data_IF_191044109465
#
_entry.id   IF_191044109465
#
_cell.length_a   1.000
_cell.length_b   1.000
_cell.length_c   1.000
_cell.angle_alpha   90.00
_cell.angle_beta   90.00
_cell.angle_gamma   90.00
#
_symmetry.space_group_name_H-M   'P 1'
#
loop_
_entity.id
_entity.type
_entity.pdbx_description
1 polymer ?
#
# COMPACT_ATOMS: atom_id res chain seq x y z
N UNK A 1 0.79 26.78 -73.97
CA UNK A 1 1.64 26.33 -72.95
C UNK A 1 0.74 26.47 -71.53
N UNK A 2 0.77 24.84 -70.71
CA UNK A 2 -0.32 24.98 -69.54
C UNK A 2 0.43 24.92 -68.60
N UNK A 3 -0.14 25.94 -67.42
CA UNK A 3 0.88 25.94 -66.12
C UNK A 3 -0.73 25.59 -65.34
N UNK A 4 -0.80 24.11 -64.20
CA UNK A 4 -1.05 23.66 -63.83
C UNK A 4 -0.64 24.05 -61.88
N UNK A 5 -2.16 24.51 -61.48
CA UNK A 5 -1.54 24.50 -59.98
C UNK A 5 -1.52 23.83 -59.06
N UNK A 6 -0.60 23.43 -57.75
CA UNK A 6 -0.06 22.65 -57.20
C UNK A 6 -0.92 22.66 -56.25
N UNK A 7 -0.94 21.68 -55.90
CA UNK A 7 -1.75 20.87 -54.73
C UNK A 7 -1.10 21.21 -53.39
N UNK A 8 -1.27 21.68 -52.60
CA UNK A 8 -1.34 22.30 -51.27
C UNK A 8 -1.55 20.75 -50.46
N UNK A 9 -0.80 19.86 -50.21
CA UNK A 9 -0.82 18.11 -49.21
C UNK A 9 -0.90 18.78 -47.74
N UNK A 10 -2.52 18.63 -47.42
CA UNK A 10 -2.57 18.95 -45.59
C UNK A 10 -1.85 18.05 -45.21
N UNK A 11 -1.00 18.02 -43.52
CA UNK A 11 -0.58 17.22 -42.85
C UNK A 11 -1.86 16.42 -42.21
N UNK A 12 -1.55 14.85 -42.51
CA UNK A 12 -2.26 14.27 -42.04
C UNK A 12 -1.78 13.89 -40.80
N UNK A 13 -2.56 14.53 -39.80
CA UNK A 13 -2.32 14.39 -37.91
C UNK A 13 -2.80 12.87 -38.00
N UNK A 14 -1.63 12.09 -37.55
CA UNK A 14 -2.26 10.23 -37.63
C UNK A 14 -2.47 10.34 -36.41
N UNK A 15 -3.71 10.01 -35.64
CA UNK A 15 -4.76 9.93 -33.77
C UNK A 15 -3.32 8.73 -33.79
N UNK A 16 -3.12 9.23 -32.50
CA UNK A 16 -2.05 8.42 -31.61
C UNK A 16 -2.46 7.07 -30.84
N UNK A 17 -2.05 5.63 -32.07
CA UNK A 17 -2.79 4.88 -31.60
C UNK A 17 -2.57 4.53 -30.03
N UNK A 18 -3.31 3.89 -28.79
CA UNK A 18 -2.93 3.34 -28.01
C UNK A 18 -1.81 2.50 -27.71
N UNK A 19 -1.30 3.07 -26.81
CA UNK A 19 -0.20 2.59 -26.48
C UNK A 19 0.04 1.36 -25.88
N UNK A 20 -1.78 0.67 -25.63
CA UNK A 20 -1.65 -0.99 -24.86
C UNK A 20 -2.92 -1.13 -25.69
N UNK A 21 -2.77 -2.80 -25.99
CA UNK A 21 -3.92 -4.07 -26.00
C UNK A 21 -5.41 -4.05 -25.55
N UNK A 22 -6.43 -3.65 -27.00
CA UNK A 22 -7.57 -4.00 -26.50
C UNK A 22 -8.05 -5.00 -26.12
N UNK A 23 -7.33 -5.90 -25.31
CA UNK A 23 -7.41 -7.04 -24.71
C UNK A 23 -6.83 -7.09 -23.03
N UNK A 24 -6.93 -6.95 -21.97
CA UNK A 24 -6.33 -6.60 -20.76
C UNK A 24 -5.37 -8.08 -21.18
N UNK A 25 -4.08 -7.87 -20.84
CA UNK A 25 -2.38 -8.70 -20.80
C UNK A 25 -3.14 -9.95 -20.12
N UNK A 26 -2.62 -11.09 -20.76
CA UNK A 26 -3.01 -11.83 -20.21
C UNK A 26 -1.82 -12.02 -18.47
N UNK A 27 -2.79 -12.66 -17.94
CA UNK A 27 -2.03 -13.07 -16.35
C UNK A 27 -1.48 -14.20 -16.64
N UNK A 28 -0.14 -14.04 -16.04
CA UNK A 28 1.11 -14.91 -16.30
C UNK A 28 0.24 -16.29 -15.56
N UNK A 29 0.51 -17.01 -16.56
CA UNK A 29 -0.04 -18.51 -16.20
C UNK A 29 1.11 -19.37 -15.09
N UNK A 30 0.34 -20.01 -14.13
CA UNK A 30 0.91 -20.45 -12.72
C UNK A 30 1.83 -21.34 -13.41
N UNK A 31 3.03 -20.89 -12.63
CA UNK A 31 4.54 -21.54 -12.49
C UNK A 31 4.31 -23.13 -11.49
N UNK A 32 5.10 -24.03 -12.53
CA UNK A 32 4.74 -25.64 -12.20
C UNK A 32 4.95 -25.40 -10.83
N UNK A 33 3.87 -25.93 -10.43
CA UNK A 33 4.47 -26.38 -8.84
C UNK A 33 5.26 -27.94 -8.75
N UNK A 34 6.30 -28.23 -8.37
CA UNK A 34 7.16 -29.04 -8.31
C UNK A 34 6.36 -30.01 -7.00
N UNK A 35 5.49 -31.22 -7.79
CA UNK A 35 5.02 -32.26 -6.83
C UNK A 35 6.24 -32.62 -5.56
N UNK A 36 6.22 -32.08 -4.54
CA UNK A 36 6.91 -33.44 -3.67
C UNK A 36 6.01 -34.41 -3.33
N UNK A 37 7.03 -35.65 -3.54
CA UNK A 37 6.49 -37.04 -3.46
C UNK A 37 5.64 -37.53 -2.39
N UNK A 38 4.52 -37.82 -2.08
CA UNK A 38 3.80 -37.89 -0.72
C UNK A 38 4.29 -38.80 0.22
N UNK A 39 5.50 -40.05 -0.10
CA UNK A 39 6.28 -40.71 0.98
C UNK A 39 7.10 -39.09 1.84
N UNK A 40 7.42 -38.18 0.87
CA UNK A 40 8.63 -37.09 1.54
C UNK A 40 7.62 -36.77 2.39
N UNK A 41 6.28 -36.28 2.07
CA UNK A 41 5.21 -35.55 3.36
C UNK A 41 4.99 -36.75 4.20
N UNK A 42 4.80 -37.86 4.25
CA UNK A 42 4.32 -38.52 5.43
C UNK A 42 5.48 -39.03 6.12
N UNK A 43 7.23 -38.48 5.75
CA UNK A 43 8.20 -38.79 6.66
C UNK A 43 8.52 -38.12 7.83
N UNK A 44 8.47 -36.96 7.27
CA UNK A 44 8.10 -34.99 7.69
C UNK A 44 7.24 -35.20 9.23
N UNK A 45 5.83 -35.75 8.15
CA UNK A 45 4.96 -35.29 9.26
C UNK A 45 5.10 -36.38 10.11
N UNK A 46 5.65 -37.47 10.07
CA UNK A 46 6.19 -38.40 11.17
C UNK A 46 6.92 -38.00 12.30
N UNK A 47 8.04 -37.81 11.82
CA UNK A 47 9.23 -37.20 12.66
C UNK A 47 8.71 -35.70 13.80
N UNK A 48 7.98 -35.35 13.06
CA UNK A 48 7.04 -33.65 13.47
C UNK A 48 6.08 -34.14 14.33
N UNK A 49 5.41 -35.20 14.56
CA UNK A 49 4.34 -35.61 15.74
C UNK A 49 5.51 -36.36 16.90
N UNK A 50 6.41 -37.33 16.34
CA UNK A 50 7.32 -37.75 17.46
C UNK A 50 8.17 -36.68 18.23
N UNK A 51 9.07 -35.64 17.39
CA UNK A 51 9.25 -34.50 18.02
C UNK A 51 8.10 -34.11 18.98
N UNK A 52 7.33 -33.53 18.92
CA UNK A 52 5.98 -32.95 19.34
C UNK A 52 5.50 -33.67 20.49
N UNK A 53 5.22 -35.01 20.48
CA UNK A 53 5.33 -35.95 22.22
C UNK A 53 6.48 -35.98 22.73
N UNK A 54 7.54 -36.40 22.31
CA UNK A 54 8.44 -35.77 23.46
C UNK A 54 8.46 -34.67 23.84
N UNK A 55 8.64 -33.13 23.25
CA UNK A 55 8.55 -31.64 23.83
C UNK A 55 7.05 -32.11 24.69
N UNK A 56 6.01 -32.33 24.60
CA UNK A 56 4.78 -32.51 25.52
C UNK A 56 4.89 -33.46 26.57
N UNK A 57 5.47 -34.43 26.09
CA UNK A 57 5.96 -34.96 27.42
C UNK A 57 7.37 -34.52 28.38
N UNK A 58 8.20 -33.95 28.14
CA UNK A 58 9.41 -32.87 28.85
C UNK A 58 8.30 -31.66 29.70
N UNK A 59 7.71 -31.18 28.59
CA UNK A 59 6.71 -30.18 29.33
C UNK A 59 5.92 -30.39 30.40
N UNK A 60 5.35 -31.69 30.50
CA UNK A 60 4.62 -32.37 31.36
C UNK A 60 5.16 -32.65 32.79
N UNK A 61 6.10 -33.40 32.38
CA UNK A 61 6.98 -34.04 33.23
C UNK A 61 7.79 -32.65 34.41
N UNK A 62 8.07 -31.87 33.88
CA UNK A 62 8.81 -30.14 34.58
C UNK A 62 7.53 -29.59 35.33
N UNK A 63 6.05 -30.18 34.72
CA UNK A 63 4.64 -29.55 34.95
C UNK A 63 4.24 -30.56 36.77
N UNK A 64 4.91 -31.50 36.28
CA UNK A 64 4.65 -32.85 37.41
C UNK A 64 5.91 -32.31 38.76
N UNK A 65 6.95 -31.99 38.09
CA UNK A 65 7.71 -31.89 39.02
C UNK A 65 8.21 -30.69 40.30
N UNK A 66 7.28 -29.18 39.56
CA UNK A 66 7.41 -28.30 39.87
C UNK A 66 5.78 -27.42 40.85
N UNK A 67 5.28 -28.69 41.57
CA UNK A 67 4.74 -27.46 42.28
C UNK A 67 4.22 -28.28 43.52
N UNK A 68 4.56 -27.74 44.86
CA UNK A 68 3.91 -28.47 45.90
C UNK A 68 2.97 -26.99 46.13
N UNK A 69 1.58 -27.73 46.87
CA UNK A 69 0.81 -26.62 47.82
C UNK A 69 -0.04 -24.99 46.95
N UNK A 70 -0.67 -25.11 46.59
CA UNK A 70 -1.97 -24.44 47.24
C UNK A 70 -3.37 -24.10 46.85
N UNK A 71 -4.35 -24.60 47.22
CA UNK A 71 -5.80 -24.94 46.78
C UNK A 71 -6.34 -23.70 47.54
N UNK A 72 -6.97 -22.52 47.24
CA UNK A 72 -7.34 -21.51 47.71
C UNK A 72 -8.45 -21.11 47.13
N UNK A 73 -9.66 -21.35 47.46
CA UNK A 73 -11.08 -20.70 46.86
C UNK A 73 -11.16 -20.19 45.83
N UNK A 74 -12.06 -20.49 45.15
CA UNK A 74 -12.99 -19.47 43.96
C UNK A 74 -14.39 -19.15 45.00
N UNK A 75 -14.23 -17.68 44.96
CA UNK A 75 -15.63 -17.13 45.28
C UNK A 75 -16.44 -16.19 44.21
N UNK A 76 -17.56 -16.60 43.54
CA UNK A 76 -17.72 -16.09 43.19
C UNK A 76 -18.80 -14.76 44.09
N UNK A 77 -18.36 -13.28 43.42
CA UNK A 77 -18.91 -12.51 43.56
C UNK A 77 -19.59 -11.58 42.22
N UNK A 78 -20.71 -11.78 42.07
CA UNK A 78 -21.36 -11.07 41.00
C UNK A 78 -21.34 -8.89 41.26
N UNK A 79 -20.70 -9.40 40.13
CA UNK A 79 -20.55 -6.80 40.32
C UNK A 79 -21.48 -6.62 39.14
N UNK A 80 -22.48 -6.16 38.94
CA UNK A 80 -23.03 -5.37 37.57
C UNK A 80 -22.37 -3.52 37.94
N UNK A 81 -21.41 -3.34 36.69
CA UNK A 81 -21.30 -1.93 36.82
C UNK A 81 -21.93 -1.32 35.81
N UNK A 82 -22.25 -0.72 36.12
CA UNK A 82 -23.53 0.76 35.18
C UNK A 82 -22.54 1.73 35.20
N UNK A 83 -22.22 2.15 33.89
CA UNK A 83 -21.64 3.50 33.50
C UNK A 83 -22.32 4.55 33.51
N UNK A 84 -22.63 5.01 34.21
CA UNK A 84 -23.53 6.35 33.99
C UNK A 84 -22.44 7.68 33.51
N UNK A 85 -23.15 8.18 32.24
CA UNK A 85 -22.11 9.00 31.98
C UNK A 85 -22.04 10.15 32.15
N UNK A 86 -21.55 11.04 32.57
CA UNK A 86 -21.09 12.48 33.26
C UNK A 86 -20.38 13.14 31.75
N UNK A 87 -21.38 14.37 31.06
CA UNK A 87 -21.22 15.01 30.57
C UNK A 87 -20.76 16.64 31.25
N UNK A 88 -19.71 16.67 31.55
CA UNK A 88 -19.17 17.83 31.28
C UNK A 88 -18.46 18.57 30.35
N UNK A 89 -18.55 19.61 29.65
CA UNK A 89 -18.09 20.31 28.42
C UNK A 89 -16.69 21.32 28.99
N UNK A 90 -15.51 20.42 28.00
CA UNK A 90 -14.01 21.73 27.95
C UNK A 90 -14.07 22.03 26.61
N UNK A 91 -14.83 22.73 26.37
CA UNK A 91 -14.35 23.80 25.11
C UNK A 91 -12.86 23.99 24.96
N UNK A 92 -12.28 23.43 24.65
CA UNK A 92 -10.47 23.07 23.97
C UNK A 92 -10.93 23.68 22.84
N UNK A 93 -10.86 24.95 22.50
CA UNK A 93 -10.44 25.69 21.15
C UNK A 93 -8.94 25.11 20.99
N UNK A 94 -9.06 24.46 19.93
CA UNK A 94 -7.93 24.06 18.89
C UNK A 94 -7.73 24.42 18.16
N UNK A 95 -7.19 25.81 17.46
CA UNK A 95 -7.11 26.43 16.43
C UNK A 95 -6.19 25.49 15.78
N UNK A 96 -6.47 24.40 14.84
CA UNK A 96 -5.75 23.90 13.67
C UNK A 96 -5.40 24.74 13.07
N UNK A 97 -3.75 24.89 12.66
CA UNK A 97 -3.46 25.93 11.52
C UNK A 97 -4.18 25.22 10.47
N UNK A 98 -5.72 25.74 9.60
CA UNK A 98 -5.89 25.15 8.49
C UNK A 98 -4.92 25.53 7.18
N UNK A 99 -3.95 24.46 6.74
CA UNK A 99 -3.44 25.39 5.40
C UNK A 99 -4.29 25.32 4.89
N UNK A 100 -3.80 26.68 3.87
CA UNK A 100 -4.82 26.79 2.86
C UNK A 100 -4.23 26.49 1.34
N UNK A 101 -3.29 25.34 1.62
CA UNK A 101 -2.82 24.42 0.74
C UNK A 101 -3.95 23.15 0.27
N UNK A 102 -3.81 23.18 -1.12
CA UNK A 102 -4.92 21.58 -1.20
C UNK A 102 -4.09 20.32 -0.76
N UNK A 103 -5.18 19.43 -0.72
CA UNK A 103 -5.19 18.06 -0.47
C UNK A 103 -5.00 17.29 -1.89
N UNK A 104 -4.19 16.09 -2.12
CA UNK A 104 -3.87 15.33 -2.66
C UNK A 104 -3.80 13.94 -2.68
N UNK A 105 -4.23 13.34 -3.32
CA UNK A 105 -3.71 11.62 -3.68
C UNK A 105 -2.50 11.63 -4.46
N UNK A 106 -1.63 10.69 -3.84
CA UNK A 106 -0.36 10.61 -4.68
C UNK A 106 -0.28 9.00 -4.88
N UNK A 107 0.40 8.91 -6.26
CA UNK A 107 0.97 7.08 -6.26
C UNK A 107 2.55 7.43 -7.30
N UNK A 108 3.04 6.55 -7.26
CA UNK A 108 4.29 6.40 -7.84
C UNK A 108 4.61 5.04 -9.06
N UNK A 109 4.42 5.91 -10.27
CA UNK A 109 4.83 4.94 -11.44
C UNK A 109 6.58 4.80 -11.53
N UNK A 110 7.46 3.87 -11.31
CA UNK A 110 8.51 4.07 -11.57
C UNK A 110 8.97 3.09 -12.89
N UNK A 111 8.49 2.10 -13.05
CA UNK A 111 8.90 1.28 -14.46
C UNK A 111 7.34 0.41 -15.30
N UNK A 112 7.60 0.65 -16.29
CA UNK A 112 6.64 -0.34 -16.82
C UNK A 112 7.13 -1.27 -17.96
N UNK A 113 7.83 -1.63 -16.79
CA UNK A 113 8.32 -2.85 -17.77
C UNK A 113 7.59 -4.34 -17.76
N UNK A 114 6.81 -4.61 -16.54
CA UNK A 114 5.66 -5.18 -16.12
C UNK A 114 4.29 -3.92 -16.77
N UNK A 115 4.00 -4.33 -17.93
CA UNK A 115 2.35 -3.51 -18.09
C UNK A 115 1.53 -3.11 -17.54
N UNK A 116 1.31 -4.40 -16.39
CA UNK A 116 0.03 -3.73 -15.14
C UNK A 116 0.47 -2.70 -14.18
N UNK A 117 1.49 -2.70 -14.37
CA UNK A 117 1.32 -1.08 -13.45
C UNK A 117 1.18 0.07 -14.04
N UNK A 118 1.18 -0.17 -15.28
CA UNK A 118 0.68 1.07 -16.08
C UNK A 118 -0.97 1.38 -15.94
N UNK A 119 -1.66 -0.09 -16.21
CA UNK A 119 -3.14 -0.26 -16.31
C UNK A 119 -3.27 0.10 -14.68
N UNK A 120 -2.61 0.00 -13.91
CA UNK A 120 -3.24 0.04 -12.25
C UNK A 120 -3.12 1.21 -11.96
N UNK A 121 -2.25 1.69 -12.03
CA UNK A 121 -2.07 3.57 -12.45
C UNK A 121 -3.14 4.37 -12.56
N UNK A 122 -3.47 3.64 -14.35
CA UNK A 122 -4.68 4.17 -14.95
C UNK A 122 -5.99 4.01 -13.75
N UNK A 123 -6.32 2.81 -12.93
CA UNK A 123 -7.61 2.54 -12.63
C UNK A 123 -6.99 3.34 -11.32
N UNK A 124 -6.29 2.99 -10.34
CA UNK A 124 -6.53 4.26 -10.15
C UNK A 124 -6.75 5.71 -10.02
N UNK A 125 -6.33 6.43 -10.68
CA UNK A 125 -6.89 7.42 -11.65
C UNK A 125 -8.13 7.57 -11.98
N UNK A 126 -9.31 6.28 -12.92
CA UNK A 126 -10.42 6.13 -12.83
C UNK A 126 -11.19 5.90 -10.92
N UNK A 127 -10.43 5.18 -10.79
CA UNK A 127 -11.38 4.74 -8.82
C UNK A 127 -11.80 5.83 -8.15
N UNK A 128 -10.44 7.13 -8.51
CA UNK A 128 -10.43 7.96 -7.45
C UNK A 128 -11.34 9.50 -8.22
N UNK A 129 -11.30 9.52 -9.69
CA UNK A 129 -11.56 10.83 -10.23
C UNK A 129 -13.28 10.39 -10.92
N UNK A 130 -13.81 9.48 -11.05
CA UNK A 130 -14.73 9.12 -12.35
C UNK A 130 -15.40 7.95 -11.64
N UNK A 131 -15.03 6.62 -11.25
CA UNK A 131 -16.06 5.64 -10.47
C UNK A 131 -16.95 6.26 -9.56
N UNK A 132 -18.37 5.21 -10.05
CA UNK A 132 -19.49 6.09 -9.39
C UNK A 132 -19.32 6.06 -7.46
N UNK A 133 -18.57 5.03 -7.15
CA UNK A 133 -18.80 5.08 -5.62
C UNK A 133 -17.34 5.65 -5.05
N UNK A 134 -16.29 5.57 -6.02
CA UNK A 134 -15.18 5.37 -4.84
C UNK A 134 -14.63 6.96 -5.53
N UNK A 135 -14.91 7.09 -6.44
CA UNK A 135 -14.42 9.26 -6.23
C UNK A 135 -14.76 10.42 -5.49
N UNK A 136 -13.64 10.44 -5.70
CA UNK A 136 -13.62 12.24 -4.85
C UNK A 136 -12.83 13.28 -5.69
N UNK A 137 -13.91 13.87 -6.54
CA UNK A 137 -13.22 14.61 -7.79
C UNK A 137 -12.33 16.09 -6.88
N UNK A 138 -12.57 16.36 -5.71
CA UNK A 138 -12.05 17.30 -5.29
C UNK A 138 -10.75 17.34 -4.77
N UNK A 139 -10.44 16.34 -5.26
CA UNK A 139 -8.42 16.56 -5.03
C UNK A 139 -7.96 15.74 -5.96
N UNK A 140 -6.75 16.20 -6.73
CA UNK A 140 -6.09 15.41 -7.74
C UNK A 140 -5.13 14.69 -7.24
N UNK A 141 -4.94 13.93 -8.32
CA UNK A 141 -4.41 12.69 -8.34
C UNK A 141 -2.55 13.10 -8.84
N UNK A 142 -2.18 13.09 -8.37
CA UNK A 142 -0.19 13.46 -8.37
C UNK A 142 0.50 11.75 -8.56
N UNK A 143 0.79 12.09 -9.51
CA UNK A 143 1.57 10.65 -10.38
C UNK A 143 2.81 11.34 -10.55
N UNK A 144 3.77 10.43 -9.20
CA UNK A 144 5.25 10.57 -9.21
C UNK A 144 5.49 9.45 -10.13
N UNK A 145 6.73 10.06 -11.16
CA UNK A 145 7.34 8.96 -12.47
C UNK A 145 8.71 9.61 -12.36
N UNK A 146 9.42 8.57 -12.63
CA UNK A 146 11.05 8.40 -12.91
C UNK A 146 11.09 8.56 -13.81
N UNK A 147 13.04 9.12 -14.66
CA UNK A 147 13.10 9.67 -15.82
C UNK A 147 13.04 8.42 -16.96
N UNK A 148 13.10 7.21 -16.74
CA UNK A 148 12.98 5.94 -17.46
C UNK A 148 11.01 6.00 -17.52
N UNK A 149 10.16 6.28 -17.18
CA UNK A 149 8.98 6.70 -17.88
C UNK A 149 8.63 7.23 -19.30
N UNK A 150 8.52 6.60 -20.31
CA UNK A 150 8.25 7.32 -21.16
C UNK A 150 7.53 8.57 -21.49
N UNK A 151 7.50 10.12 -22.02
CA UNK A 151 6.59 10.76 -22.30
C UNK A 151 5.33 10.82 -22.97
N UNK A 152 5.52 9.76 -23.45
CA UNK A 152 3.47 9.26 -24.06
C UNK A 152 2.95 9.10 -23.00
N UNK A 153 3.71 8.00 -21.87
CA UNK A 153 2.96 7.36 -21.08
C UNK A 153 2.62 8.75 -20.00
N UNK A 154 3.10 9.66 -20.06
CA UNK A 154 2.90 10.81 -19.07
C UNK A 154 1.92 11.30 -19.62
N UNK A 155 1.90 11.54 -21.17
CA UNK A 155 0.80 12.55 -21.86
C UNK A 155 -0.33 11.93 -21.84
N UNK A 156 -0.95 11.02 -21.49
CA UNK A 156 -1.58 9.76 -21.66
C UNK A 156 -2.14 9.92 -20.14
N UNK A 157 -1.64 10.13 -19.16
CA UNK A 157 -2.02 10.42 -17.86
C UNK A 157 -2.60 11.90 -17.50
N UNK A 158 -2.12 12.21 -17.96
CA UNK A 158 -1.89 13.87 -17.94
C UNK A 158 -3.85 13.77 -18.31
N UNK A 159 -3.27 13.74 -19.91
CA UNK A 159 -5.03 13.48 -20.36
C UNK A 159 -6.18 12.94 -19.47
N UNK A 160 -5.65 11.97 -19.33
CA UNK A 160 -6.75 11.32 -18.34
C UNK A 160 -6.87 12.27 -17.17
N UNK A 161 -6.31 13.30 -16.77
CA UNK A 161 -6.79 14.14 -15.60
C UNK A 161 -6.02 13.80 -14.28
N UNK A 162 -4.76 13.17 -14.60
CA UNK A 162 -3.20 12.98 -13.45
C UNK A 162 -2.87 14.05 -13.77
N UNK A 163 -2.04 14.42 -12.37
CA UNK A 163 -0.67 15.84 -12.50
C UNK A 163 0.37 14.95 -12.16
N UNK A 164 1.04 14.96 -13.47
CA UNK A 164 2.09 13.86 -13.73
C UNK A 164 3.46 15.15 -12.83
N UNK A 165 4.65 14.78 -11.77
CA UNK A 165 4.96 14.92 -11.76
C UNK A 165 6.20 13.85 -11.52
N UNK A 166 7.46 14.40 -12.95
CA UNK A 166 8.82 13.51 -13.22
C UNK A 166 9.63 14.03 -11.91
N UNK A 167 10.50 13.37 -11.17
CA UNK A 167 11.52 13.29 -10.65
C UNK A 167 12.70 12.30 -10.50
N UNK A 168 13.96 12.89 -10.05
CA UNK A 168 15.00 12.36 -10.24
C UNK A 168 15.50 10.99 -9.53
N UNK A 169 15.69 9.90 -9.78
CA UNK A 169 16.27 8.70 -8.96
C UNK A 169 16.60 9.35 -8.13
N UNK A 170 16.71 8.62 -6.50
CA UNK A 170 16.96 8.54 -5.29
C UNK A 170 18.67 7.74 -5.19
N UNK A 171 19.42 8.13 -5.55
CA UNK A 171 20.83 7.28 -5.89
C UNK A 171 21.88 7.80 -4.72
N UNK A 172 21.06 8.28 -3.52
CA UNK A 172 22.11 8.34 -2.02
C UNK A 172 22.84 7.54 -1.33
N UNK A 173 23.11 6.06 -1.82
CA UNK A 173 23.84 5.35 -1.41
C UNK A 173 22.88 4.49 -0.48
N UNK A 174 21.54 4.61 -0.70
CA UNK A 174 20.51 3.94 0.20
C UNK A 174 21.36 2.17 0.20
N UNK A 175 21.11 1.60 1.58
CA UNK A 175 21.47 0.27 1.72
C UNK A 175 20.44 -1.02 1.23
N UNK A 176 21.04 -1.68 0.06
CA UNK A 176 19.64 -2.74 -0.29
C UNK A 176 19.62 -3.97 -0.12
N UNK A 177 19.01 -4.76 0.11
CA UNK A 177 19.17 -6.45 0.65
C UNK A 177 19.95 -6.80 -0.23
N UNK A 178 20.74 -8.20 0.56
CA UNK A 178 21.60 -8.68 0.19
C UNK A 178 20.94 -9.93 -1.28
N UNK A 179 21.85 -9.54 -1.72
CA UNK A 179 21.67 -10.44 -3.23
C UNK A 179 20.97 -9.63 -4.59
N UNK A 180 19.87 -8.62 -4.20
CA UNK A 180 19.33 -7.86 -4.84
C UNK A 180 20.15 -6.48 -5.52
N UNK A 181 21.33 -6.92 -5.44
CA UNK A 181 21.77 -5.41 -5.72
C UNK A 181 21.58 -4.92 -7.68
N UNK A 182 21.39 -6.32 -8.05
CA UNK A 182 21.15 -6.21 -9.52
C UNK A 182 19.99 -5.50 -9.82
N UNK A 183 18.89 -5.75 -9.26
CA UNK A 183 17.65 -5.14 -9.54
C UNK A 183 17.55 -4.29 -9.23
N UNK A 184 17.63 -3.25 -10.43
CA UNK A 184 17.20 -2.20 -10.76
C UNK A 184 16.33 -1.44 -9.83
N UNK A 185 14.56 -2.70 -9.91
CA UNK A 185 13.60 -1.87 -9.11
C UNK A 185 13.64 -1.69 -7.73
N UNK A 186 14.35 -2.50 -7.18
CA UNK A 186 14.63 -2.26 -5.80
C UNK A 186 15.10 -0.79 -5.09
N UNK A 187 16.47 -0.08 -6.06
CA UNK A 187 17.30 1.34 -5.87
C UNK A 187 16.00 2.22 -6.10
N UNK A 188 14.74 2.07 -7.24
CA UNK A 188 14.07 2.70 -7.33
C UNK A 188 12.97 2.79 -6.47
N UNK A 189 12.60 2.68 -5.39
CA UNK A 189 11.95 2.16 -4.47
C UNK A 189 11.89 3.73 -3.97
N UNK A 190 13.41 3.84 -3.10
CA UNK A 190 13.49 4.77 -2.62
C UNK A 190 13.03 6.32 -2.95
N UNK A 191 13.09 6.33 -4.71
CA UNK A 191 12.61 7.55 -4.80
C UNK A 191 11.51 7.90 -4.69
N UNK A 192 10.13 6.95 -3.90
CA UNK A 192 9.03 7.17 -2.94
C UNK A 192 9.28 8.68 -2.42
N UNK A 193 10.37 8.51 -1.69
CA UNK A 193 10.50 9.81 -0.73
C UNK A 193 10.43 10.73 -1.07
N UNK A 194 10.20 11.14 -2.24
CA UNK A 194 10.08 12.72 -3.51
C UNK A 194 8.74 12.65 -2.68
N UNK A 195 7.66 11.86 -2.03
CA UNK A 195 6.20 12.28 -1.60
C UNK A 195 6.39 13.62 -0.27
N UNK A 196 7.22 13.31 0.55
CA UNK A 196 7.64 14.46 1.49
C UNK A 196 8.49 15.81 0.95
N UNK A 197 8.69 15.71 -0.20
CA UNK A 197 8.83 17.27 -0.63
C UNK A 197 7.89 17.91 -1.38
N UNK A 198 6.59 17.33 -1.62
CA UNK A 198 5.68 18.05 -2.45
C UNK A 198 4.59 18.61 -1.45
N UNK A 199 5.40 19.75 -0.92
CA UNK A 199 5.33 21.19 0.10
C UNK A 199 4.13 21.68 -0.84
N UNK A 200 3.72 21.83 -1.66
CA UNK A 200 2.34 22.86 -2.15
C UNK A 200 1.35 21.83 -1.54
N UNK A 201 1.48 21.11 -1.33
CA UNK A 201 -0.10 20.37 -0.59
C UNK A 201 0.17 20.29 1.00
N UNK A 202 -0.85 20.30 1.76
CA UNK A 202 -0.89 20.37 2.63
C UNK A 202 -0.74 19.08 3.81
N UNK A 203 -1.53 18.00 2.74
CA UNK A 203 -1.87 16.80 3.33
C UNK A 203 -1.88 15.47 2.10
N UNK A 204 -1.39 14.90 2.24
CA UNK A 204 -0.84 13.96 0.71
C UNK A 204 -1.53 12.28 1.65
N UNK A 205 -2.18 11.25 0.75
CA UNK A 205 -3.00 10.72 0.67
C UNK A 205 -1.89 9.42 -0.37
N UNK A 206 -1.05 8.79 -0.11
CA UNK A 206 0.03 8.04 -1.04
C UNK A 206 -0.93 6.81 -1.15
N UNK A 207 -1.11 6.00 -2.19
CA UNK A 207 -1.78 5.40 -2.54
C UNK A 207 -0.09 4.11 -3.64
N UNK A 208 -0.05 3.17 -3.41
CA UNK A 208 0.84 2.33 -4.21
C UNK A 208 -0.46 2.09 -5.08
N UNK A 209 0.13 2.19 -6.82
CA UNK A 209 -0.51 2.26 -7.58
C UNK A 209 -1.25 0.43 -7.74
N UNK A 210 -0.78 -0.41 -7.29
CA UNK A 210 -1.80 -1.88 -6.98
C UNK A 210 -2.86 -1.53 -5.83
N UNK A 211 -3.14 -0.52 -5.83
CA UNK A 211 -4.66 -0.22 -4.76
C UNK A 211 -6.15 -0.72 -5.36
N UNK A 212 -7.11 -1.36 -5.14
CA UNK A 212 -8.44 -1.31 -5.38
C UNK A 212 -9.01 -0.42 -4.47
N UNK A 213 -9.73 0.15 -4.69
CA UNK A 213 -11.10 0.97 -4.05
C UNK A 213 -12.25 0.10 -4.38
N UNK A 214 -12.94 -0.08 -2.73
CA UNK A 214 -14.05 -0.98 -2.57
C UNK A 214 -14.88 0.33 -1.89
N UNK A 215 -14.91 1.86 -1.10
CA UNK A 215 -15.38 2.95 -1.14
C UNK A 215 -14.79 4.23 -1.53
N UNK A 216 -15.28 5.39 -1.47
CA UNK A 216 -14.63 6.58 -1.34
C UNK A 216 -13.49 6.89 -0.06
N UNK A 217 -12.03 6.90 -0.39
CA UNK A 217 -11.53 7.58 0.23
C UNK A 217 -12.10 9.03 1.23
N UNK A 218 -13.04 9.90 0.70
CA UNK A 218 -13.31 10.80 1.26
C UNK A 218 -13.18 11.20 2.38
N UNK A 219 -14.17 10.08 3.65
CA UNK A 219 -14.10 9.83 4.54
C UNK A 219 -12.40 9.80 5.57
N UNK A 220 -11.32 10.01 5.05
CA UNK A 220 -9.72 9.70 5.52
C UNK A 220 -9.73 10.58 5.91
N UNK A 221 -9.90 12.22 5.51
CA UNK A 221 -9.48 13.66 5.14
C UNK A 221 -9.69 14.21 6.66
N UNK A 222 -11.23 13.41 7.04
CA UNK A 222 -11.74 13.86 8.59
C UNK A 222 -10.48 13.62 9.51
N UNK A 223 -9.88 12.91 9.62
CA UNK A 223 -8.87 12.15 10.40
C UNK A 223 -7.99 13.47 10.86
N UNK A 224 -8.00 13.67 12.46
CA UNK A 224 -7.63 14.99 12.64
C UNK A 224 -6.53 14.36 13.67
N UNK A 225 -5.58 13.42 13.24
CA UNK A 225 -4.34 13.24 14.00
C UNK A 225 -3.37 14.36 14.37
N UNK A 226 -2.88 14.39 15.41
CA UNK A 226 -1.40 15.35 15.84
C UNK A 226 -0.55 15.12 15.09
N UNK A 227 0.05 14.28 14.56
CA UNK A 227 1.09 13.78 14.08
C UNK A 227 1.11 14.35 12.45
N UNK A 228 -0.09 14.28 11.90
CA UNK A 228 -0.86 14.90 10.74
C UNK A 228 -0.61 16.24 10.54
N UNK A 229 -0.42 17.16 11.66
CA UNK A 229 -0.18 18.47 12.03
C UNK A 229 1.15 18.50 12.19
N UNK A 230 2.04 17.86 12.04
CA UNK A 230 4.00 18.73 12.54
C UNK A 230 4.81 17.79 11.50
N UNK A 231 4.18 17.46 9.96
CA UNK A 231 4.86 16.45 8.99
C UNK A 231 4.98 15.20 9.33
N UNK A 232 4.38 14.51 10.33
CA UNK A 232 4.31 13.16 10.15
C UNK A 232 4.09 11.95 8.94
N UNK A 233 3.62 10.69 9.75
CA UNK A 233 2.88 9.69 8.75
C UNK A 233 1.86 9.14 9.34
N UNK A 234 0.95 8.75 9.28
CA UNK A 234 -0.05 8.14 9.45
C UNK A 234 -0.38 6.67 8.29
N UNK A 235 -0.59 5.83 8.76
CA UNK A 235 -1.33 4.61 8.09
C UNK A 235 -1.82 3.44 8.81
N UNK A 236 -1.50 2.57 8.17
CA UNK A 236 -2.11 0.87 8.57
C UNK A 236 -0.66 0.24 8.76
N UNK A 237 -0.79 -0.37 9.89
CA UNK A 237 0.31 -1.76 10.17
C UNK A 237 -0.28 -2.83 9.59
N UNK A 238 0.70 -3.87 9.16
CA UNK A 238 0.69 -4.74 8.61
C UNK A 238 1.27 -5.97 9.32
N UNK A 239 1.94 -6.40 10.00
CA UNK A 239 2.50 -7.21 11.14
C UNK A 239 3.41 -6.67 11.78
N UNK A 240 3.79 -7.69 12.54
CA UNK A 240 4.68 -7.27 14.18
C UNK A 240 6.11 -7.05 13.34
N UNK A 241 7.00 -5.91 13.77
CA UNK A 241 8.35 -5.38 13.27
C UNK A 241 9.19 -6.72 12.82
N UNK A 242 9.20 -7.51 14.21
CA UNK A 242 10.26 -8.53 14.12
C UNK A 242 9.81 -9.99 13.39
N UNK A 243 8.45 -9.78 12.58
CA UNK A 243 8.19 -11.11 11.58
C UNK A 243 8.35 -10.45 10.18
N UNK A 244 8.94 -8.92 10.16
CA UNK A 244 9.43 -8.21 9.07
C UNK A 244 10.47 -7.79 8.49
N UNK A 245 11.08 -8.22 9.73
CA UNK A 245 13.10 -8.27 9.09
C UNK A 245 13.20 -9.29 8.54
N UNK A 246 12.71 -10.92 8.82
CA UNK A 246 12.76 -11.59 8.37
C UNK A 246 12.64 -12.30 7.11
N UNK A 247 11.57 -12.25 6.90
CA UNK A 247 10.82 -12.74 5.72
C UNK A 247 9.34 -12.02 4.66
N UNK A 248 9.04 -12.01 3.95
CA UNK A 248 7.77 -11.82 3.60
C UNK A 248 6.94 -13.24 3.53
N UNK A 249 6.38 -13.32 4.67
CA UNK A 249 5.21 -14.09 4.49
C UNK A 249 3.84 -14.68 3.42
N UNK A 250 3.53 -13.09 3.27
CA UNK A 250 2.38 -12.47 2.27
C UNK A 250 1.51 -13.71 2.69
N UNK A 251 1.34 -13.94 3.97
CA UNK A 251 0.09 -14.14 4.88
C UNK A 251 -0.94 -13.46 5.69
N UNK A 252 -1.95 -13.53 5.21
CA UNK A 252 -2.61 -13.05 6.87
C UNK A 252 -2.20 -12.74 8.08
N UNK A 253 -1.91 -11.81 9.49
CA UNK A 253 -1.05 -12.07 10.40
C UNK A 253 -2.39 -12.78 11.10
N UNK A 254 -2.02 -13.17 12.41
CA UNK A 254 -3.02 -14.15 13.04
C UNK A 254 -3.83 -13.36 14.04
N UNK A 255 -5.49 -13.68 14.12
CA UNK A 255 -6.17 -12.86 15.05
C UNK A 255 -5.45 -12.57 16.45
N UNK A 256 -5.30 -11.22 16.75
CA UNK A 256 -4.33 -10.90 18.21
C UNK A 256 -3.01 -10.24 18.04
N UNK A 257 -2.40 -10.61 16.48
CA UNK A 257 -0.93 -10.00 16.28
C UNK A 257 -0.61 -8.79 16.23
N UNK A 258 0.41 -8.21 16.91
CA UNK A 258 0.42 -6.89 16.86
C UNK A 258 1.04 -6.43 15.55
N UNK A 259 0.00 -5.05 15.59
CA UNK A 259 0.68 -4.54 14.08
C UNK A 259 1.64 -3.34 14.02
N UNK A 260 2.66 -3.54 14.48
CA UNK A 260 3.56 -2.17 14.85
C UNK A 260 4.34 -1.91 13.52
N UNK A 261 4.43 -2.03 12.21
CA UNK A 261 4.79 -2.34 11.39
C UNK A 261 4.30 -1.70 9.83
N UNK A 262 4.59 0.19 9.70
CA UNK A 262 3.78 0.33 8.75
C UNK A 262 4.12 -0.23 7.50
N UNK A 263 3.11 -0.09 6.38
CA UNK A 263 3.02 -0.38 4.90
C UNK A 263 3.26 0.83 4.20
N UNK A 264 4.04 1.13 3.81
CA UNK A 264 4.40 1.79 2.56
C UNK A 264 3.94 1.96 1.57
N UNK A 265 3.09 1.06 1.20
CA UNK A 265 1.98 0.75 0.43
C UNK A 265 0.14 1.90 0.30
N UNK A 266 0.02 2.53 1.49
CA UNK A 266 -0.77 3.58 2.25
C UNK A 266 -0.62 4.33 3.43
N UNK A 267 -0.24 5.64 2.92
CA UNK A 267 0.23 6.47 4.00
C UNK A 267 -0.40 8.38 3.73
N UNK A 268 -0.77 8.22 5.23
CA UNK A 268 -1.41 9.76 4.92
C UNK A 268 -0.29 10.48 6.02
N UNK A 269 0.24 11.16 4.74
CA UNK A 269 1.93 12.19 4.81
C UNK A 269 1.13 13.40 5.43
N UNK A 270 1.90 14.40 5.79
CA UNK A 270 1.96 15.94 6.03
C UNK A 270 3.08 16.36 5.30
N UNK A 271 3.62 17.00 4.07
CA UNK A 271 4.92 17.12 3.32
C UNK A 271 5.69 17.91 4.42
N UNK A 272 6.77 17.82 4.03
CA UNK A 272 7.95 18.19 4.93
C UNK A 272 8.84 18.46 4.22
N UNK A 273 9.75 19.80 3.69
CA UNK A 273 11.25 19.34 3.49
C UNK A 273 12.42 19.05 3.70
N UNK A 274 12.09 19.61 5.07
CA UNK A 274 13.07 19.46 6.53
C UNK A 274 13.30 18.00 6.20
N UNK A 275 11.90 17.49 6.73
CA UNK A 275 12.10 15.80 6.36
C UNK A 275 12.60 15.07 5.38
N UNK A 276 11.94 15.36 4.28
CA UNK A 276 12.74 14.94 3.24
C UNK A 276 14.34 14.85 3.02
N UNK A 277 14.70 16.21 3.48
CA UNK A 277 15.98 15.97 3.77
C UNK A 277 16.99 14.98 4.84
N UNK A 278 16.14 14.81 5.99
CA UNK A 278 16.30 13.94 7.01
C UNK A 278 16.39 12.74 6.59
N UNK A 279 15.14 12.15 5.95
CA UNK A 279 15.04 10.68 5.66
C UNK A 279 16.34 10.25 4.84
N UNK A 280 16.19 11.31 3.74
CA UNK A 280 18.06 10.85 2.91
C UNK A 280 18.82 10.39 3.19
N UNK A 281 18.97 10.72 4.49
CA UNK A 281 20.44 10.56 5.47
C UNK A 281 20.21 9.24 6.15
N UNK A 282 19.13 9.24 6.67
CA UNK A 282 18.67 7.72 7.46
C UNK A 282 19.54 6.60 7.16
N UNK A 283 20.12 5.52 7.55
CA UNK A 283 21.25 4.98 7.74
C UNK A 283 20.90 4.11 8.83
N UNK A 284 21.61 2.42 9.00
CA UNK A 284 21.95 1.92 10.10
C UNK A 284 20.63 1.07 9.90
N UNK A 285 19.69 0.73 9.05
CA UNK A 285 18.50 -0.11 9.17
C UNK A 285 18.75 -1.31 7.87
N UNK A 286 18.07 -2.81 8.72
CA UNK A 286 17.88 -3.57 7.74
C UNK A 286 17.30 -3.37 6.41
N UNK A 287 17.55 -3.82 5.19
CA UNK A 287 16.90 -2.58 4.16
C UNK A 287 15.73 -3.68 3.22
N UNK A 288 15.45 -4.67 4.66
CA UNK A 288 14.25 -5.71 3.66
C UNK A 288 12.99 -4.86 3.46
N UNK A 289 12.17 -4.74 2.12
CA UNK A 289 11.09 -3.82 1.83
C UNK A 289 11.88 -2.15 1.97
N UNK A 290 13.24 -1.80 1.28
CA UNK A 290 13.61 -0.23 1.46
C UNK A 290 13.20 0.85 2.39
N UNK A 291 12.62 1.49 1.35
CA UNK A 291 12.04 2.77 1.78
C UNK A 291 10.89 2.41 2.65
N UNK A 292 9.99 1.09 2.61
CA UNK A 292 9.43 0.84 3.89
C UNK A 292 9.93 0.44 5.16
N UNK A 293 11.16 0.13 4.96
CA UNK A 293 12.31 -0.32 6.56
C UNK A 293 12.80 0.67 6.60
N UNK A 294 13.10 2.13 5.78
CA UNK A 294 13.94 2.97 6.49
C UNK A 294 12.89 4.08 7.16
N UNK A 295 11.26 3.89 6.74
CA UNK A 295 10.54 4.33 7.00
C UNK A 295 9.90 4.26 8.29
N UNK A 296 10.01 3.09 9.16
CA UNK A 296 9.74 2.37 9.90
C UNK A 296 10.98 2.25 10.94
N UNK A 297 12.17 2.16 10.67
CA UNK A 297 13.65 3.00 10.96
C UNK A 297 13.41 4.18 11.72
N UNK A 298 12.49 5.02 11.00
CA UNK A 298 12.80 6.72 11.42
C UNK A 298 11.40 7.48 12.30
N UNK A 299 10.12 6.38 11.79
CA UNK A 299 8.81 6.48 12.11
C UNK A 299 8.77 5.68 13.40
N UNK A 300 9.46 5.51 13.70
CA UNK A 300 9.15 4.09 15.30
C UNK A 300 8.51 4.69 16.32
N UNK A 301 7.73 4.28 17.07
CA UNK A 301 6.86 4.27 18.11
C UNK A 301 7.52 4.75 18.97
N UNK A 302 8.48 4.19 19.37
CA UNK A 302 9.20 4.41 20.53
C UNK A 302 10.84 5.58 20.16
N UNK A 303 10.15 5.85 18.57
CA UNK A 303 11.31 7.07 18.31
C UNK A 303 10.71 8.48 18.65
N UNK A 304 11.81 9.47 18.03
CA UNK A 304 11.42 10.64 17.96
C UNK A 304 10.20 11.29 17.04
N UNK A 305 10.01 10.78 16.29
CA UNK A 305 8.60 10.50 14.97
C UNK A 305 8.19 9.42 15.02
N UNK A 306 6.94 9.35 15.83
CA UNK A 306 6.11 8.17 15.95
C UNK A 306 4.85 7.91 14.81
N UNK A 307 5.27 7.60 13.80
CA UNK A 307 3.67 7.26 12.54
C UNK A 307 2.78 6.61 13.56
N UNK A 308 1.12 7.19 13.06
CA UNK A 308 0.06 7.23 14.17
C UNK A 308 -0.96 6.00 13.07
N UNK A 309 -1.78 5.36 13.81
CA UNK A 309 -2.36 4.46 12.93
C UNK A 309 -3.80 5.19 12.77
N UNK A 310 -3.98 4.61 11.43
CA UNK A 310 -5.37 5.04 10.81
C UNK A 310 -6.36 3.85 10.92
N UNK A 311 -7.70 3.93 10.93
CA UNK A 311 -8.72 3.52 10.93
C UNK A 311 -8.44 2.26 10.19
N UNK A 312 -8.08 1.08 11.05
CA UNK A 312 -7.55 -0.56 10.42
C UNK A 312 -9.01 -1.04 9.15
N UNK A 313 -9.67 -0.02 8.91
CA UNK A 313 -10.46 -0.82 7.35
C UNK A 313 -10.10 0.00 6.62
N UNK A 314 -8.82 0.91 6.16
CA UNK A 314 -8.96 2.09 5.56
C UNK A 314 -8.19 1.08 4.58
N UNK A 315 -7.62 0.34 4.82
CA UNK A 315 -6.78 -1.06 3.66
C UNK A 315 -6.67 -2.29 4.44
N UNK A 316 -6.69 -3.23 3.13
CA UNK A 316 -6.49 -4.51 3.41
C UNK A 316 -4.81 -4.84 2.83
N UNK A 317 -4.03 -5.29 3.39
CA UNK A 317 -2.79 -5.46 3.06
C UNK A 317 -2.97 -6.96 2.84
N UNK A 318 -3.62 -7.97 3.17
CA UNK A 318 -3.75 -9.21 3.06
C UNK A 318 -5.52 -9.60 2.28
N UNK A 319 -5.63 -9.16 0.83
CA UNK A 319 -7.29 -9.14 0.76
C UNK A 319 -7.85 -10.45 0.52
N UNK A 320 -9.06 -10.83 1.27
CA UNK A 320 -9.44 -11.77 1.12
C UNK A 320 -11.07 -11.76 0.87
N UNK A 321 -11.70 -12.44 0.21
CA UNK A 321 -12.95 -12.49 -0.36
C UNK A 321 -13.85 -11.79 0.07
N UNK A 322 -13.52 -12.01 1.73
CA UNK A 322 -14.43 -11.72 2.84
C UNK A 322 -14.48 -10.24 3.13
N UNK A 323 -13.07 -9.46 2.50
CA UNK A 323 -12.60 -8.13 3.10
C UNK A 323 -13.83 -6.81 2.01
N UNK A 324 -14.13 -7.41 0.94
CA UNK A 324 -14.99 -6.88 -0.26
C UNK A 324 -16.80 -6.91 0.89
N UNK A 325 -16.91 -7.27 1.67
CA UNK A 325 -18.13 -7.31 2.23
C UNK A 325 -17.81 -6.87 3.72
N UNK A 326 -16.62 -6.45 4.34
CA UNK A 326 -16.46 -6.26 5.68
C UNK A 326 -16.17 -4.47 6.10
N UNK A 327 -16.37 -3.69 5.06
CA UNK A 327 -16.28 -2.16 4.97
C UNK A 327 -14.79 -1.72 5.22
N UNK A 328 -14.17 -2.31 4.59
CA UNK A 328 -12.74 -1.84 4.38
C UNK A 328 -13.03 -0.76 2.99
N UNK A 329 -12.19 0.33 3.09
CA UNK A 329 -11.89 1.06 1.79
C UNK A 329 -11.21 0.94 0.47
N UNK A 330 -9.95 0.31 0.99
CA UNK A 330 -9.36 -0.41 -0.14
C UNK A 330 -8.82 -1.67 0.47
N UNK A 331 -7.92 -2.09 -1.10
CA UNK A 331 -7.19 -3.53 -0.96
C UNK A 331 -6.39 -3.36 -1.74
N UNK A 332 -5.14 -4.16 -0.76
CA UNK A 332 -3.56 -3.76 -1.33
C UNK A 332 -3.26 -5.22 -1.49
N UNK A 333 -2.79 -5.26 -3.09
CA UNK A 333 -2.30 -6.59 -3.41
C UNK A 333 -1.67 -6.37 -4.97
N UNK A 334 -0.94 -6.88 -5.82
CA UNK A 334 -0.87 -7.32 -7.11
C UNK A 334 -2.08 -7.81 -7.37
N UNK A 335 -3.12 -7.42 -8.12
CA UNK A 335 -4.36 -8.79 -8.24
C UNK A 335 -4.06 -9.17 -9.51
N UNK A 336 -3.03 -8.64 -10.76
CA UNK A 336 -2.52 -9.42 -11.58
C UNK A 336 -1.69 -10.94 -11.45
N UNK A 337 -1.03 -10.70 -10.20
CA UNK A 337 0.00 -11.77 -9.81
C UNK A 337 -0.22 -12.22 -8.43
N UNK A 338 -0.63 -11.81 -7.31
CA UNK A 338 0.01 -12.60 -6.07
C UNK A 338 -1.96 -13.86 -5.93
N UNK A 339 -1.63 -14.77 -5.06
CA UNK A 339 -1.87 -15.88 -5.02
C UNK A 339 -3.56 -15.03 -4.16
N UNK A 340 -4.59 -14.52 -4.29
CA UNK A 340 -5.47 -13.81 -4.18
C UNK A 340 -6.85 -14.97 -4.77
N UNK A 341 -7.83 -14.57 -3.67
CA UNK A 341 -9.33 -15.11 -3.91
C UNK A 341 -9.64 -14.20 -5.47
N UNK A 342 -10.52 -15.78 -6.13
CA UNK A 342 -11.03 -15.39 -7.39
C UNK A 342 -12.03 -14.05 -7.31
N UNK A 343 -12.97 -14.27 -5.96
CA UNK A 343 -13.48 -13.10 -6.07
C UNK A 343 -12.92 -11.65 -6.42
N UNK A 344 -11.54 -11.50 -5.07
CA UNK A 344 -11.28 -10.53 -5.34
C UNK A 344 -10.52 -9.79 -6.99
N UNK A 345 -10.25 -10.90 -7.78
CA UNK A 345 -9.61 -10.98 -8.72
C UNK A 345 -10.85 -10.32 -9.79
N UNK A 346 -12.10 -11.11 -9.21
CA UNK A 346 -13.24 -10.81 -10.73
C UNK A 346 -13.38 -9.20 -10.67
N UNK A 347 -13.52 -9.13 -9.44
CA UNK A 347 -14.14 -7.64 -8.65
C UNK A 347 -12.77 -6.26 -9.62
N UNK A 348 -11.63 -6.89 -9.52
CA UNK A 348 -10.49 -6.15 -9.65
C UNK A 348 -10.55 -6.06 -11.78
N UNK A 349 -11.14 -6.89 -12.38
CA UNK A 349 -11.17 -7.72 -13.79
C UNK A 349 -12.52 -6.95 -14.47
N UNK A 350 -13.54 -6.63 -13.29
CA UNK A 350 -14.76 -6.15 -13.43
C UNK A 350 -14.48 -4.25 -13.42
N UNK A 351 -13.85 -3.51 -12.52
CA UNK A 351 -13.22 -2.27 -12.55
C UNK A 351 -12.22 -2.20 -13.57
N UNK A 352 -11.53 -2.53 -14.51
CA UNK A 352 -10.40 -2.47 -14.83
C UNK A 352 -11.79 -2.00 -16.90
N UNK A 353 -12.69 -3.05 -16.87
CA UNK A 353 -13.27 -3.14 -17.74
C UNK A 353 -14.24 -2.04 -17.64
N UNK A 354 -14.43 -1.53 -16.66
CA UNK A 354 -15.74 -0.13 -16.51
C UNK A 354 -14.75 0.85 -16.97
N UNK A 355 -13.46 0.91 -16.28
CA UNK A 355 -11.93 1.86 -16.74
C UNK A 355 -12.00 2.29 -18.25
N UNK A 356 -11.70 1.10 -18.73
CA UNK A 356 -11.43 1.12 -20.11
C UNK A 356 -12.92 1.33 -21.26
N UNK A 357 -14.32 0.69 -20.59
CA UNK A 357 -15.52 1.47 -21.45
C UNK A 357 -15.37 2.76 -21.14
N UNK A 358 -15.41 3.72 -19.87
CA UNK A 358 -15.11 5.25 -19.41
C UNK A 358 -14.34 5.97 -20.73
N UNK A 359 -12.71 5.25 -20.42
CA UNK A 359 -12.11 5.80 -21.70
C UNK A 359 -12.09 5.99 -23.39
N UNK A 360 -12.89 4.51 -23.45
CA UNK A 360 -13.04 4.13 -24.91
C UNK A 360 -14.17 4.83 -25.66
N UNK A 361 -15.42 5.33 -24.65
CA UNK A 361 -16.53 5.93 -25.06
C UNK A 361 -16.30 7.82 -25.16
N UNK A 362 -15.23 8.18 -24.26
CA UNK A 362 -14.98 9.78 -24.30
C UNK A 362 -14.32 9.99 -25.18
N UNK A 363 -13.98 9.11 -26.54
CA UNK A 363 -13.23 9.90 -27.80
C UNK A 363 -13.76 10.07 -28.71
#
# INVERSE_FOLDING_TARGET
MSTKPRAQTKPTISSPTPLLPLSLPSSPSKRQRTRVPRTVLKLVVGVGVLVYLVWLGAFLWERAVLSPGDAGGFALGSGSFVYTQEKEGVRGEGEGIMSDKPEAYVTFLSSITDPWYFLSTRLLLYQLHHHPHTSDPLRPLVVLTTPQIPAEVETQLEHQGAEVKRVELLVDGFPIPEGMGDNHHWKDQYTKLHIFNLTDYSRLLYLDNDILLLQSLAPLWETNLPTVKTGGVAGVGERNKLNMVENDKRTRPEEGEVKDYLNAGFMMITPDEKRFGELRKVRGYKPFYMEQALLNHYFDWEGAHPWEELDPLSVSHFPQKEDLARGYYALHAKMWKDEIDKEVVDYWEESVKDMELFWGSSR
#
